data_IF_248379439126
#
_entry.id   IF_248379439126
#
_cell.length_a   1.000
_cell.length_b   1.000
_cell.length_c   1.000
_cell.angle_alpha   90.00
_cell.angle_beta   90.00
_cell.angle_gamma   90.00
#
_symmetry.space_group_name_H-M   'P 1'
#
loop_
_entity.id
_entity.type
_entity.pdbx_description
1 polymer ?
#
# COMPACT_ATOMS: atom_id res chain seq x y z
N UNK A 1 -31.62 4.95 -8.50
CA UNK A 1 -32.65 3.27 -7.90
C UNK A 1 -32.00 2.53 -6.66
N UNK A 2 -32.69 2.71 -5.79
CA UNK A 2 -32.23 1.70 -4.79
C UNK A 2 -33.04 0.57 -5.03
N UNK A 3 -31.94 -0.62 -4.80
CA UNK A 3 -33.08 -1.74 -5.57
C UNK A 3 -33.49 -2.16 -4.23
N UNK A 4 -34.18 -3.58 -4.43
CA UNK A 4 -35.28 -3.61 -3.19
C UNK A 4 -35.16 -4.15 -1.97
N UNK A 5 -33.94 -5.18 -2.33
CA UNK A 5 -33.19 -5.76 -1.44
C UNK A 5 -31.56 -5.08 -0.80
N UNK A 6 -31.44 -3.74 -0.96
CA UNK A 6 -29.86 -3.08 -1.02
C UNK A 6 -29.78 -2.48 0.57
N UNK A 7 -31.25 -3.14 1.33
CA UNK A 7 -30.28 -2.70 2.93
C UNK A 7 -30.55 -3.63 3.73
N UNK A 8 -29.70 -3.94 4.50
CA UNK A 8 -29.79 -5.84 5.65
C UNK A 8 -30.61 -5.26 6.43
N UNK A 9 -31.86 -6.36 6.83
CA UNK A 9 -32.87 -6.45 7.80
C UNK A 9 -32.74 -7.19 8.74
N UNK A 10 -31.86 -8.00 8.65
CA UNK A 10 -31.86 -9.32 9.23
C UNK A 10 -30.22 -9.93 9.47
N UNK A 11 -29.56 -10.41 10.72
CA UNK A 11 -28.21 -10.55 10.81
C UNK A 11 -27.68 -11.18 9.76
N UNK A 12 -28.14 -12.14 9.01
CA UNK A 12 -27.42 -12.84 7.98
C UNK A 12 -27.02 -11.71 6.78
N UNK A 13 -27.78 -11.19 6.59
CA UNK A 13 -28.28 -9.79 5.35
C UNK A 13 -27.32 -8.55 5.91
N UNK A 14 -26.66 -8.38 7.27
CA UNK A 14 -25.68 -7.68 7.52
C UNK A 14 -24.77 -8.75 7.62
N UNK A 15 -24.66 -9.71 7.53
CA UNK A 15 -23.46 -10.48 7.10
C UNK A 15 -23.18 -10.27 6.02
N UNK A 16 -23.74 -10.64 4.94
CA UNK A 16 -23.42 -10.64 3.54
C UNK A 16 -23.17 -8.99 3.26
N UNK A 17 -23.90 -8.22 3.89
CA UNK A 17 -23.32 -6.60 3.22
C UNK A 17 -22.23 -6.14 3.89
N UNK A 18 -21.39 -6.86 5.07
CA UNK A 18 -19.94 -6.76 5.40
C UNK A 18 -19.33 -7.59 4.39
N UNK A 19 -19.41 -8.77 4.36
CA UNK A 19 -18.43 -9.50 3.28
C UNK A 19 -18.27 -8.98 2.54
N UNK A 20 -19.24 -8.34 1.91
CA UNK A 20 -19.29 -7.48 0.04
C UNK A 20 -18.45 -6.09 0.49
N UNK A 21 -18.27 -5.49 1.88
CA UNK A 21 -17.73 -4.03 2.18
C UNK A 21 -16.40 -4.68 2.31
N UNK A 22 -15.54 -5.60 2.72
CA UNK A 22 -14.78 -6.09 2.99
C UNK A 22 -13.76 -6.29 1.46
N UNK A 23 -14.57 -7.40 1.11
CA UNK A 23 -13.93 -8.02 0.16
C UNK A 23 -14.85 -7.90 -1.49
N UNK A 24 -15.42 -6.76 -2.06
CA UNK A 24 -16.56 -6.62 -3.13
C UNK A 24 -15.54 -7.52 -4.34
N UNK A 25 -14.09 -7.75 -4.44
CA UNK A 25 -13.57 -8.36 -5.60
C UNK A 25 -14.72 -9.74 -5.51
N UNK A 26 -14.52 -10.50 -4.52
CA UNK A 26 -14.22 -11.81 -4.29
C UNK A 26 -15.94 -12.33 -4.44
N UNK A 27 -16.66 -11.41 -3.48
CA UNK A 27 -18.39 -11.86 -4.06
C UNK A 27 -18.96 -10.85 -4.67
N UNK A 28 -19.00 -10.48 -6.00
CA UNK A 28 -19.11 -9.59 -7.08
C UNK A 28 -20.95 -10.11 -7.07
N UNK A 29 -21.25 -11.13 -6.57
CA UNK A 29 -23.09 -11.40 -6.65
C UNK A 29 -23.59 -10.84 -5.50
N UNK A 30 -22.86 -10.08 -4.84
CA UNK A 30 -23.91 -9.16 -3.36
C UNK A 30 -23.40 -7.69 -3.58
N UNK A 31 -23.32 -7.15 -5.09
CA UNK A 31 -23.17 -6.50 -5.71
C UNK A 31 -24.32 -5.41 -5.20
N UNK A 32 -25.52 -6.03 -4.82
CA UNK A 32 -26.60 -4.88 -4.53
C UNK A 32 -26.31 -4.76 -2.97
N UNK A 33 -26.01 -4.92 -2.14
CA UNK A 33 -25.18 -4.24 -1.31
C UNK A 33 -23.91 -3.22 -1.12
N UNK A 34 -23.49 -2.44 -2.82
CA UNK A 34 -22.34 -2.02 -2.64
C UNK A 34 -23.21 0.20 -2.71
N UNK A 35 -22.39 0.01 -1.12
CA UNK A 35 -22.53 1.50 -0.43
C UNK A 35 -21.50 2.43 -1.55
N UNK A 36 -21.89 3.88 -1.57
CA UNK A 36 -21.09 4.75 -2.19
C UNK A 36 -19.45 4.65 -2.63
N UNK A 37 -18.98 4.00 -1.46
CA UNK A 37 -17.85 3.52 -1.17
C UNK A 37 -17.42 2.68 -2.63
N UNK A 38 -17.81 1.99 -3.15
CA UNK A 38 -17.63 0.99 -4.22
C UNK A 38 -17.74 1.88 -5.13
N UNK A 39 -18.70 2.33 -5.37
CA UNK A 39 -18.59 3.79 -6.63
C UNK A 39 -17.52 4.61 -7.02
N UNK A 40 -16.58 4.44 -5.53
CA UNK A 40 -15.31 5.52 -6.32
C UNK A 40 -14.60 5.30 -7.30
N UNK A 41 -14.25 6.10 -8.19
CA UNK A 41 -13.62 5.87 -9.84
C UNK A 41 -12.13 6.30 -10.08
N UNK A 42 -11.76 7.35 -8.91
CA UNK A 42 -10.69 8.14 -8.88
C UNK A 42 -10.37 8.22 -7.32
N UNK A 43 -9.01 8.23 -7.40
CA UNK A 43 -8.64 8.10 -5.81
C UNK A 43 -7.28 8.72 -5.75
N UNK A 44 -6.98 10.17 -4.82
CA UNK A 44 -5.81 11.29 -5.41
C UNK A 44 -5.45 11.11 -3.83
N UNK A 45 -3.94 11.04 -3.79
CA UNK A 45 -3.36 10.63 -2.38
C UNK A 45 -2.41 11.84 -2.32
N UNK A 46 -2.70 12.25 -1.47
CA UNK A 46 -1.56 14.00 -1.28
C UNK A 46 -1.11 13.29 0.63
N UNK A 47 0.10 12.79 0.53
CA UNK A 47 0.64 12.65 1.89
C UNK A 47 1.96 13.09 2.02
N UNK A 48 2.67 12.89 3.52
CA UNK A 48 4.08 13.25 4.03
C UNK A 48 4.23 12.19 3.29
N UNK A 49 5.99 12.34 3.47
CA UNK A 49 7.31 10.98 3.21
C UNK A 49 6.89 10.09 4.31
N UNK A 50 6.93 10.10 5.38
CA UNK A 50 6.62 9.09 6.35
C UNK A 50 5.27 7.83 6.36
N UNK A 51 4.32 9.01 5.82
CA UNK A 51 2.87 8.44 6.01
C UNK A 51 2.83 7.67 4.46
N UNK A 52 3.61 8.43 3.62
CA UNK A 52 4.00 7.49 2.17
C UNK A 52 4.70 6.07 1.78
N UNK A 53 5.76 5.95 3.28
CA UNK A 53 6.36 4.62 3.33
C UNK A 53 5.79 4.01 3.91
N UNK A 54 4.47 4.18 4.79
CA UNK A 54 4.08 3.63 5.40
C UNK A 54 2.78 2.57 4.84
N UNK A 55 2.09 3.29 4.20
CA UNK A 55 1.22 3.02 3.33
C UNK A 55 1.84 2.09 1.93
N UNK A 56 2.86 2.57 1.38
CA UNK A 56 3.17 1.33 0.86
C UNK A 56 3.73 0.24 1.27
N UNK A 57 3.85 -0.02 2.55
CA UNK A 57 4.65 -1.02 3.40
C UNK A 57 5.70 -0.85 2.64
N UNK A 58 6.89 -0.11 2.75
CA UNK A 58 8.25 0.13 2.80
C UNK A 58 9.38 -0.25 3.80
N UNK A 59 10.09 -1.36 3.37
CA UNK A 59 10.52 -1.99 4.07
C UNK A 59 12.26 -1.50 4.40
N UNK A 60 12.69 -1.11 2.64
CA UNK A 60 14.20 -0.58 3.39
C UNK A 60 14.94 0.15 4.50
N UNK A 61 16.05 -0.34 4.71
CA UNK A 61 16.63 0.59 5.93
C UNK A 61 16.21 0.11 6.84
N UNK A 62 15.61 -0.74 7.38
CA UNK A 62 14.41 -1.27 8.35
C UNK A 62 13.48 -0.20 8.59
N UNK A 63 12.76 0.01 7.86
CA UNK A 63 11.63 1.07 7.72
C UNK A 63 10.29 0.40 8.60
N UNK A 64 10.14 -0.93 8.35
CA UNK A 64 9.42 -1.85 8.81
C UNK A 64 9.13 -2.37 10.16
N UNK A 65 10.28 -2.08 10.24
CA UNK A 65 10.23 -2.48 11.72
C UNK A 65 8.98 -0.92 13.07
N UNK A 66 9.01 0.58 11.79
CA UNK A 66 8.35 0.83 12.69
C UNK A 66 6.80 1.36 11.87
N UNK A 67 6.41 0.36 10.75
CA UNK A 67 4.83 -0.16 11.00
C UNK A 67 3.69 -0.19 12.16
N UNK A 68 2.80 0.48 11.77
CA UNK A 68 1.53 0.63 12.69
C UNK A 68 1.30 -0.65 13.14
N UNK A 69 0.25 -1.82 13.32
CA UNK A 69 -0.11 -2.72 13.17
C UNK A 69 -1.55 -1.97 12.43
N UNK A 70 -2.29 -0.66 13.21
CA UNK A 70 -3.80 -0.45 12.62
C UNK A 70 -3.71 0.46 11.56
N UNK A 71 -2.88 0.71 10.78
CA UNK A 71 -2.43 1.43 9.69
C UNK A 71 -3.07 0.69 8.68
N UNK A 72 -3.67 1.85 8.02
CA UNK A 72 -4.36 1.93 6.82
C UNK A 72 -3.27 1.98 5.83
N UNK A 73 -3.28 0.91 4.39
CA UNK A 73 -2.47 0.58 3.71
C UNK A 73 -2.82 0.42 2.40
N UNK A 74 -2.19 0.50 1.60
CA UNK A 74 -2.29 0.63 0.13
C UNK A 74 -3.48 -0.77 -0.68
N UNK A 75 -3.41 -2.00 0.51
CA UNK A 75 -4.38 -3.09 0.31
C UNK A 75 -6.50 -2.06 0.44
N UNK A 76 -5.91 -0.84 0.98
CA UNK A 76 -7.33 -0.65 0.84
C UNK A 76 -8.11 -0.64 -0.56
N UNK A 77 -7.37 -0.75 -1.37
CA UNK A 77 -8.12 -0.06 -2.21
C UNK A 77 -8.68 -1.51 -3.28
N UNK A 78 -8.03 -2.74 -2.69
CA UNK A 78 -9.14 -3.95 -2.74
C UNK A 78 -10.68 -3.82 -2.33
N UNK A 79 -10.72 -3.25 -1.72
CA UNK A 79 -12.51 -2.78 -1.08
C UNK A 79 -12.46 -1.49 -2.32
N UNK A 80 -12.26 -1.02 -3.16
CA UNK A 80 -12.62 -0.49 -4.41
C UNK A 80 -12.62 -1.09 -5.81
N UNK A 81 -13.85 -2.16 -5.94
CA UNK A 81 -13.54 -2.27 -6.96
C UNK A 81 -13.32 -1.55 -8.86
N UNK A 82 -14.36 -0.51 -8.40
CA UNK A 82 -14.62 0.22 -9.53
C UNK A 82 -13.28 1.56 -9.58
N UNK A 83 -12.05 1.73 -8.89
CA UNK A 83 -11.40 2.12 -9.41
C UNK A 83 -10.84 2.36 -10.23
N UNK A 84 -10.88 3.25 -11.33
CA UNK A 84 -9.89 3.63 -12.80
C UNK A 84 -8.71 4.14 -12.56
N UNK A 85 -8.54 5.33 -11.75
CA UNK A 85 -7.71 6.39 -11.85
C UNK A 85 -7.37 6.17 -10.02
N UNK A 86 -5.89 6.18 -9.66
CA UNK A 86 -5.05 6.69 -8.70
C UNK A 86 -4.17 7.40 -9.08
N UNK A 87 -4.03 8.94 -8.68
CA UNK A 87 -3.25 9.90 -9.10
C UNK A 87 -2.58 10.20 -7.49
N UNK A 88 -1.52 10.55 -7.88
CA UNK A 88 -0.04 10.26 -6.69
C UNK A 88 0.44 11.21 -6.17
N UNK A 89 0.74 12.49 -5.52
CA UNK A 89 1.50 13.49 -5.28
C UNK A 89 2.38 13.09 -4.61
N UNK A 90 3.98 12.89 -5.37
CA UNK A 90 4.99 12.67 -4.50
C UNK A 90 4.87 14.12 -3.54
N UNK A 91 5.52 14.10 -2.41
CA UNK A 91 5.94 15.23 -1.18
C UNK A 91 6.83 16.32 -1.76
N UNK A 92 5.98 17.34 -1.63
CA UNK A 92 7.00 19.03 -2.36
C UNK A 92 7.58 19.35 -1.16
N UNK A 93 8.59 20.57 -1.63
CA UNK A 93 9.45 20.80 -0.52
C UNK A 93 8.60 21.54 0.25
N UNK A 94 8.60 21.37 1.70
CA UNK A 94 7.77 21.84 3.10
C UNK A 94 8.08 23.38 3.24
N UNK A 95 7.17 24.25 3.63
CA UNK A 95 7.53 26.02 3.79
C UNK A 95 8.47 25.74 4.65
N UNK A 96 9.06 24.83 5.81
CA UNK A 96 9.79 24.93 6.55
C UNK A 96 11.51 24.52 6.19
N UNK A 97 11.16 24.10 4.96
CA UNK A 97 12.18 22.80 4.44
C UNK A 97 12.10 21.48 4.97
N UNK A 98 13.08 20.38 4.30
CA UNK A 98 13.28 19.18 4.55
C UNK A 98 13.85 19.01 6.18
N UNK A 99 13.01 18.67 6.57
CA UNK A 99 13.42 18.53 8.36
C UNK A 99 12.26 17.61 9.22
N UNK A 100 13.38 16.96 9.74
CA UNK A 100 12.78 15.95 10.46
C UNK A 100 12.15 16.54 11.61
N UNK A 101 10.80 16.19 11.81
CA UNK A 101 9.86 16.40 12.91
C UNK A 101 10.02 16.01 13.77
N UNK A 102 9.87 16.42 15.20
CA UNK A 102 10.21 15.85 16.77
C UNK A 102 8.54 14.96 16.83
N UNK A 103 9.32 13.67 17.19
CA UNK A 103 7.99 12.41 17.76
C UNK A 103 7.10 11.76 15.90
N UNK A 104 8.05 12.15 15.09
CA UNK A 104 7.85 11.58 14.04
C UNK A 104 7.15 9.64 13.57
N UNK A 105 8.02 8.95 14.87
CA UNK A 105 7.52 7.28 15.23
C UNK A 105 8.15 6.46 13.64
N UNK A 106 9.86 6.95 13.94
CA UNK A 106 10.16 6.15 12.63
C UNK A 106 11.85 6.57 12.86
N UNK A 107 12.74 6.07 12.04
CA UNK A 107 13.75 6.29 11.45
C UNK A 107 13.72 8.06 11.19
N UNK A 108 15.43 8.82 11.33
CA UNK A 108 15.15 10.08 10.33
C UNK A 108 14.95 10.10 9.38
N UNK A 109 13.93 11.17 8.70
CA UNK A 109 14.16 10.94 7.04
C UNK A 109 15.25 11.87 6.29
N UNK A 110 15.75 12.84 7.11
CA UNK A 110 16.10 13.81 6.55
C UNK A 110 17.66 13.98 7.11
N UNK A 111 18.85 13.46 6.61
CA UNK A 111 20.25 13.70 6.67
C UNK A 111 20.75 15.46 7.00
N UNK A 112 21.38 15.77 8.21
CA UNK A 112 21.42 16.98 8.51
C UNK A 112 22.95 16.79 8.10
N UNK A 113 23.76 18.04 7.12
CA UNK A 113 22.91 18.84 6.46
C UNK A 113 22.55 19.12 4.88
N UNK A 114 22.61 18.01 4.74
CA UNK A 114 22.10 17.18 3.17
C UNK A 114 21.43 16.24 2.83
N UNK A 115 20.29 16.68 2.72
CA UNK A 115 18.50 16.06 2.80
C UNK A 115 18.93 15.76 1.33
N UNK A 116 18.27 14.39 1.37
CA UNK A 116 18.23 13.67 0.00
C UNK A 116 16.40 13.21 -0.94
N UNK A 117 16.14 14.12 -1.29
CA UNK A 117 14.57 14.48 -1.77
C UNK A 117 14.47 12.90 -2.65
N UNK A 118 15.31 13.27 -3.80
CA UNK A 118 15.42 12.21 -4.74
C UNK A 118 15.25 10.75 -4.30
N UNK A 119 16.21 10.30 -3.20
CA UNK A 119 16.32 8.96 -2.81
C UNK A 119 15.13 8.73 -2.04
N UNK A 120 14.59 9.56 -1.45
CA UNK A 120 13.08 9.10 -0.75
C UNK A 120 11.99 8.81 -1.66
N UNK A 121 11.89 9.87 -2.70
CA UNK A 121 10.66 9.78 -3.91
C UNK A 121 11.18 8.59 -4.72
N UNK A 122 12.19 7.81 -4.55
CA UNK A 122 12.71 7.23 -5.36
C UNK A 122 12.32 5.35 -4.56
N UNK A 123 12.26 5.54 -3.34
CA UNK A 123 11.69 4.29 -2.24
C UNK A 123 10.49 4.41 -3.07
N UNK A 124 9.42 5.45 -2.74
CA UNK A 124 8.18 5.84 -2.73
C UNK A 124 8.19 5.22 -3.96
N UNK A 125 8.35 6.05 -5.21
CA UNK A 125 7.82 5.01 -6.20
C UNK A 125 7.99 4.05 -7.09
N UNK A 126 9.25 3.34 -6.60
CA UNK A 126 9.62 2.07 -6.69
C UNK A 126 8.41 1.12 -6.19
N UNK A 127 8.25 1.31 -5.25
CA UNK A 127 7.06 0.02 -4.41
C UNK A 127 5.46 1.28 -4.85
N UNK A 128 5.18 2.01 -5.52
CA UNK A 128 4.20 2.44 -6.16
C UNK A 128 4.20 1.59 -7.57
N UNK A 129 5.21 1.04 -7.97
CA UNK A 129 5.46 0.85 -9.40
C UNK A 129 5.27 -0.72 -9.34
N UNK A 130 5.77 -1.47 -8.33
CA UNK A 130 5.63 -2.70 -8.34
C UNK A 130 3.99 -2.75 -7.44
N UNK A 131 3.73 -2.41 -6.59
CA UNK A 131 2.08 -3.02 -5.97
C UNK A 131 0.84 -2.34 -6.49
N UNK A 132 1.35 -1.06 -7.40
CA UNK A 132 -0.21 -0.61 -7.86
C UNK A 132 -0.13 -1.08 -9.59
N UNK A 133 0.23 -2.09 -9.96
CA UNK A 133 0.61 -2.73 -11.86
C UNK A 133 -0.84 -3.23 -11.89
N UNK A 134 -2.24 -3.75 -11.08
CA UNK A 134 -2.77 -4.20 -10.96
C UNK A 134 -3.97 -2.91 -11.33
N UNK A 135 -3.83 -1.50 -10.96
CA UNK A 135 -4.52 -0.45 -11.63
C UNK A 135 -3.87 -0.05 -12.75
N UNK A 136 -5.12 0.00 -13.61
CA UNK A 136 -4.90 0.62 -15.49
C UNK A 136 -3.74 2.31 -15.49
N UNK A 137 -4.65 2.86 -14.74
CA UNK A 137 -4.25 4.21 -14.85
C UNK A 137 -3.70 5.18 -13.32
N UNK A 138 -2.24 4.20 -12.80
CA UNK A 138 -1.57 4.92 -11.86
C UNK A 138 -1.33 6.38 -12.24
N UNK A 139 -1.16 7.42 -12.02
CA UNK A 139 -0.66 8.70 -12.13
C UNK A 139 0.37 9.47 -11.01
N UNK A 140 1.62 9.43 -11.14
CA UNK A 140 2.54 9.93 -10.17
C UNK A 140 3.03 11.24 -10.84
N UNK A 141 3.02 12.29 -9.93
CA UNK A 141 2.96 14.02 -9.84
C UNK A 141 4.16 14.48 -9.03
N UNK A 142 4.60 15.30 -9.04
CA UNK A 142 5.66 16.10 -8.46
C UNK A 142 7.23 15.22 -8.33
N UNK A 143 7.64 14.59 -9.64
CA UNK A 143 8.92 14.29 -9.76
C UNK A 143 9.44 15.13 -9.18
N UNK A 144 11.22 15.36 -9.01
CA UNK A 144 12.22 15.96 -8.98
C UNK A 144 12.92 16.39 -10.12
N UNK A 145 12.69 15.86 -10.94
CA UNK A 145 13.08 15.85 -12.38
C UNK A 145 12.67 14.96 -13.77
N UNK A 146 12.15 15.35 -14.86
CA UNK A 146 11.92 14.70 -16.22
C UNK A 146 12.59 12.91 -16.03
N UNK A 147 14.11 13.11 -15.42
CA UNK A 147 14.97 11.83 -15.42
C UNK A 147 14.45 10.99 -14.51
N UNK A 148 14.10 10.80 -13.41
CA UNK A 148 13.08 10.34 -12.00
C UNK A 148 11.83 9.81 -12.72
N UNK A 149 11.07 10.75 -13.55
CA UNK A 149 9.60 10.42 -14.27
C UNK A 149 9.96 9.19 -15.31
N UNK A 150 10.84 9.64 -15.74
CA UNK A 150 10.97 7.87 -17.23
C UNK A 150 11.33 7.06 -16.17
N UNK A 151 12.50 7.38 -15.31
CA UNK A 151 12.70 6.01 -14.47
C UNK A 151 11.68 5.54 -13.73
N UNK A 152 10.12 6.24 -13.16
CA UNK A 152 8.75 5.17 -13.12
C UNK A 152 8.65 5.23 -14.01
N UNK A 153 8.25 5.45 -15.26
CA UNK A 153 7.31 4.93 -16.66
C UNK A 153 8.36 3.84 -16.73
N UNK A 154 9.30 3.61 -16.80
CA UNK A 154 10.22 2.42 -17.37
C UNK A 154 9.64 1.19 -16.17
N UNK A 155 10.29 1.85 -15.05
CA UNK A 155 10.35 0.57 -13.84
C UNK A 155 8.21 0.16 -13.76
N UNK A 156 7.49 0.82 -14.30
CA UNK A 156 6.33 0.48 -14.53
C UNK A 156 5.94 -0.04 -15.46
N UNK A 157 6.25 -0.07 -16.57
CA UNK A 157 6.18 -1.06 -17.91
C UNK A 157 7.06 -2.14 -17.64
N UNK A 158 7.79 -2.39 -16.63
CA UNK A 158 8.23 -3.35 -16.36
C UNK A 158 7.93 -4.24 -15.60
N UNK A 159 7.20 -3.26 -14.52
CA UNK A 159 6.55 -4.45 -13.40
C UNK A 159 4.95 -5.09 -14.16
N UNK A 160 4.67 -3.66 -15.15
CA UNK A 160 3.16 -4.79 -15.87
C UNK A 160 3.84 -5.86 -16.97
N UNK A 161 4.99 -6.04 -17.20
CA UNK A 161 5.24 -7.25 -18.36
C UNK A 161 5.80 -8.13 -17.15
N UNK A 162 6.30 -8.32 -16.01
CA UNK A 162 6.74 -8.77 -14.95
C UNK A 162 5.20 -9.83 -14.37
N UNK A 163 4.11 -9.34 -14.38
CA UNK A 163 2.98 -9.48 -13.92
C UNK A 163 2.02 -10.47 -14.83
N UNK A 164 2.42 -11.79 -14.15
CA UNK A 164 2.27 -13.03 -14.91
C UNK A 164 0.26 -13.10 -15.30
N UNK A 165 -1.00 -12.42 -14.19
CA UNK A 165 -1.87 -12.08 -14.48
C UNK A 165 -2.35 -10.96 -14.81
N UNK A 166 -3.33 -10.64 -15.41
CA UNK A 166 -4.31 -9.38 -16.02
C UNK A 166 -5.25 -9.23 -14.99
N UNK A 167 -5.87 -8.21 -14.36
CA UNK A 167 -7.09 -8.12 -13.67
C UNK A 167 -8.36 -8.92 -14.42
N UNK A 168 -8.34 -9.32 -16.02
CA UNK A 168 -9.34 -9.62 -16.53
C UNK A 168 -9.03 -11.33 -15.83
N UNK A 169 -7.66 -11.58 -16.30
CA UNK A 169 -7.62 -13.21 -15.86
C UNK A 169 -7.78 -13.61 -14.70
N UNK A 170 -7.68 -12.64 -13.19
CA UNK A 170 -8.16 -12.49 -12.24
C UNK A 170 -9.88 -12.90 -11.80
N UNK A 171 -10.37 -12.00 -13.01
CA UNK A 171 -12.22 -12.01 -12.75
C UNK A 171 -12.49 -13.38 -13.34
N UNK A 172 -11.61 -13.66 -14.58
CA UNK A 172 -12.10 -14.93 -15.04
C UNK A 172 -11.61 -16.39 -14.35
N UNK A 173 -11.04 -16.40 -13.26
CA UNK A 173 -10.62 -17.16 -12.42
C UNK A 173 -11.44 -17.24 -11.43
N UNK A 174 -11.87 -15.91 -10.73
CA UNK A 174 -12.93 -15.86 -9.57
C UNK A 174 -14.54 -16.57 -9.82
N UNK A 175 -15.07 -16.42 -11.46
CA UNK A 175 -16.07 -16.73 -12.13
C UNK A 175 -15.87 -18.09 -12.43
N UNK A 176 -15.06 -18.72 -13.03
CA UNK A 176 -14.90 -20.15 -13.55
C UNK A 176 -15.06 -21.16 -12.21
N UNK A 177 -14.14 -20.85 -11.37
CA UNK A 177 -14.01 -21.59 -10.59
C UNK A 177 -15.04 -21.19 -8.98
N UNK A 178 -16.14 -20.59 -9.40
CA UNK A 178 -17.87 -20.77 -8.64
C UNK A 178 -17.46 -19.99 -7.27
N UNK A 179 -16.61 -18.97 -7.24
CA UNK A 179 -16.26 -18.42 -5.88
C UNK A 179 -14.79 -18.80 -4.98
N UNK A 180 -13.43 -19.97 -5.83
CA UNK A 180 -12.78 -19.87 -5.31
C UNK A 180 -11.91 -21.37 -5.24
N UNK A 181 -10.78 -21.57 -4.86
CA UNK A 181 -9.99 -22.99 -4.74
C UNK A 181 -10.03 -23.50 -3.49
N UNK A 182 -11.24 -24.57 -3.29
CA UNK A 182 -11.25 -25.61 -2.15
C UNK A 182 -9.15 -25.88 -1.79
N UNK A 183 -8.93 -25.28 -0.38
CA UNK A 183 -7.77 -25.41 -0.06
C UNK A 183 -7.47 -27.27 0.88
N UNK A 184 -6.74 -28.07 -0.10
CA UNK A 184 -6.75 -28.70 1.03
C UNK A 184 -6.60 -28.84 2.23
N UNK A 185 -5.65 -27.95 3.22
CA UNK A 185 -5.79 -27.58 4.56
C UNK A 185 -6.61 -26.46 4.78
N UNK A 186 -7.63 -26.31 5.35
CA UNK A 186 -8.08 -25.28 6.30
C UNK A 186 -6.97 -23.96 6.62
N UNK A 187 -7.00 -22.80 6.12
CA UNK A 187 -6.20 -21.71 6.29
C UNK A 187 -7.20 -21.15 6.79
N UNK A 188 -6.95 -20.31 7.94
CA UNK A 188 -7.96 -19.28 8.37
C UNK A 188 -7.52 -18.08 7.63
N UNK A 189 -8.57 -17.62 7.18
CA UNK A 189 -8.42 -16.32 6.41
C UNK A 189 -7.87 -15.35 7.03
N UNK A 190 -6.98 -14.73 7.10
CA UNK A 190 -6.44 -13.58 8.04
C UNK A 190 -7.16 -12.67 8.53
N UNK A 191 -7.91 -13.15 10.15
CA UNK A 191 -8.88 -12.22 10.32
C UNK A 191 -8.27 -10.72 11.04
N UNK A 192 -7.79 -9.67 9.86
CA UNK A 192 -7.51 -8.54 10.52
C UNK A 192 -8.21 -7.52 11.02
N UNK A 193 -9.30 -8.21 11.35
CA UNK A 193 -10.37 -7.56 12.34
C UNK A 193 -11.16 -8.42 13.37
N UNK A 194 -10.69 -9.12 14.23
CA UNK A 194 -11.19 -9.44 15.41
C UNK A 194 -9.94 -9.16 16.71
N UNK A 195 -11.25 -8.06 17.74
CA UNK A 195 -10.60 -7.51 18.85
C UNK A 195 -11.05 -8.48 19.46
N UNK A 196 -9.85 -9.32 20.14
CA UNK A 196 -10.32 -9.80 21.59
C UNK A 196 -10.50 -11.31 22.20
N UNK A 197 -9.72 -12.13 22.82
CA UNK A 197 -9.68 -12.66 23.77
C UNK A 197 -9.99 -14.04 23.74
N UNK A 198 -8.78 -15.34 24.54
CA UNK A 198 -9.45 -16.58 24.58
C UNK A 198 -9.07 -17.57 23.84
N UNK A 199 -7.36 -17.74 23.98
CA UNK A 199 -6.43 -18.54 24.43
C UNK A 199 -7.00 -20.53 23.75
N UNK A 200 -6.84 -20.90 22.91
CA UNK A 200 -6.19 -22.76 22.99
C UNK A 200 -5.21 -23.02 21.97
N UNK A 201 -4.88 -22.80 22.78
CA UNK A 201 -3.43 -23.44 21.79
C UNK A 201 -3.27 -25.37 20.45
N UNK A 202 -3.24 -24.70 19.57
CA UNK A 202 -2.51 -25.76 18.69
C UNK A 202 -1.51 -25.41 17.89
N UNK A 203 -0.43 -25.99 18.02
CA UNK A 203 0.65 -25.89 17.45
C UNK A 203 0.79 -26.37 15.79
N UNK A 204 1.20 -25.21 15.12
CA UNK A 204 1.66 -25.48 14.05
C UNK A 204 3.21 -24.60 14.16
N UNK A 205 4.26 -24.71 14.04
CA UNK A 205 5.68 -24.24 14.33
C UNK A 205 6.23 -23.13 12.75
N UNK A 206 5.35 -21.90 13.36
CA UNK A 206 5.86 -20.80 12.29
C UNK A 206 7.10 -20.35 13.72
N UNK A 207 8.36 -20.53 13.47
CA UNK A 207 9.66 -19.83 13.95
C UNK A 207 9.19 -18.59 14.96
N UNK A 208 9.03 -18.60 15.76
CA UNK A 208 9.01 -17.61 16.69
C UNK A 208 10.92 -17.65 17.40
N UNK A 209 11.35 -17.39 16.62
CA UNK A 209 12.86 -16.99 16.77
C UNK A 209 13.05 -15.55 17.93
N UNK A 210 12.43 -15.46 18.57
CA UNK A 210 12.60 -14.43 19.98
C UNK A 210 13.58 -15.48 20.52
N UNK A 211 14.99 -14.79 19.89
CA UNK A 211 15.98 -15.43 20.94
C UNK A 211 17.31 -14.06 20.68
N UNK A 212 17.36 -13.66 21.85
CA UNK A 212 18.82 -12.64 21.74
C UNK A 212 19.04 -11.42 21.39
N UNK A 213 19.77 -10.55 21.91
CA UNK A 213 20.07 -9.34 20.98
C UNK A 213 21.67 -10.51 20.34
N UNK A 214 21.47 -10.58 18.95
CA UNK A 214 22.51 -10.55 17.89
C UNK A 214 22.07 -11.39 16.45
N UNK A 215 21.61 -10.27 16.00
CA UNK A 215 21.87 -10.64 14.12
C UNK A 215 22.40 -9.28 13.81
N UNK A 216 23.38 -9.08 13.72
CA UNK A 216 24.51 -8.54 12.83
C UNK A 216 24.03 -8.87 11.35
N UNK A 217 22.95 -8.68 11.23
CA UNK A 217 22.48 -8.10 9.47
C UNK A 217 23.50 -6.44 9.68
N UNK A 218 24.08 -6.51 8.79
CA UNK A 218 24.95 -5.51 8.39
C UNK A 218 23.81 -4.46 8.27
N UNK A 219 23.62 -3.55 9.47
CA UNK A 219 22.52 -1.95 9.10
C UNK A 219 22.95 -1.55 7.54
N UNK A 220 22.41 -1.60 6.78
CA UNK A 220 22.41 -0.72 5.55
C UNK A 220 21.55 0.46 6.42
N UNK A 221 22.69 1.61 6.50
CA UNK A 221 22.08 2.62 6.96
C UNK A 221 21.43 3.84 6.22
N UNK A 222 20.24 3.35 5.60
CA UNK A 222 20.11 3.96 4.48
C UNK A 222 19.23 5.21 4.77
N UNK A 223 18.89 5.59 5.95
CA UNK A 223 18.71 6.33 6.95
C UNK A 223 19.13 7.00 8.01
N UNK A 224 18.90 8.32 8.17
CA UNK A 224 19.15 9.14 6.62
C UNK A 224 19.88 9.67 5.40
N UNK A 225 19.70 9.36 4.90
CA UNK A 225 20.16 9.29 3.36
C UNK A 225 20.97 10.53 3.24
N UNK A 226 22.21 10.48 3.06
CA UNK A 226 23.10 11.45 2.43
C UNK A 226 22.90 11.95 1.29
N UNK A 227 22.62 13.18 0.95
CA UNK A 227 22.50 13.85 -1.05
C UNK A 227 24.15 13.72 -1.28
N UNK A 228 23.93 12.93 -2.54
CA UNK A 228 24.74 12.72 -3.50
C UNK A 228 24.89 13.61 -4.87
N UNK A 229 23.53 13.43 -4.94
CA UNK A 229 23.23 14.36 -6.57
C UNK A 229 23.84 15.33 -6.95
N UNK A 230 24.71 15.38 -8.41
CA UNK A 230 25.26 16.49 -8.50
C UNK A 230 24.56 17.79 -8.39
N UNK A 231 23.48 18.22 -8.53
CA UNK A 231 22.53 18.64 -7.84
C UNK A 231 22.00 18.81 -5.95
N UNK A 232 22.57 19.46 -5.50
CA UNK A 232 22.29 19.26 -3.78
C UNK A 232 20.54 19.35 -4.11
N UNK A 233 19.80 18.29 -3.00
CA UNK A 233 18.35 18.33 -3.87
C UNK A 233 17.57 19.68 -2.45
N UNK A 234 18.47 20.24 -1.37
CA UNK A 234 18.20 20.73 -0.72
C UNK A 234 17.63 22.45 -1.40
N UNK A 235 18.63 22.34 -2.78
CA UNK A 235 18.58 23.67 -3.53
C UNK A 235 17.82 23.78 -4.85
N UNK A 236 17.15 22.46 -5.20
CA UNK A 236 15.58 22.48 -6.24
C UNK A 236 14.55 22.73 -5.69
N UNK A 237 14.22 24.03 -6.45
CA UNK A 237 12.58 24.30 -6.24
C UNK A 237 11.82 23.34 -7.02
N UNK A 238 11.39 22.93 -6.69
CA UNK A 238 10.03 21.57 -7.06
C UNK A 238 9.36 22.57 -7.89
N UNK A 239 9.28 22.60 -8.96
CA UNK A 239 7.75 23.52 -9.81
C UNK A 239 6.55 22.97 -9.09
N UNK A 240 6.11 23.65 -9.47
CA UNK A 240 4.43 23.43 -8.92
C UNK A 240 3.89 22.96 -10.66
#
# INVERSE_FOLDING_TARGET
MIEYNGLPTDYNTSTFADCYKLHPRIYPHLSHYATFRHALRKIHLNMNLHDYMRFFKVTIGGFGRYMRPNGMSFEIFEQLPHVKEISIHLPSKPRRGWVNEPYQGGPMMFHHPAPCLRLLHRVIYERIAELLVLYPRVKVYNFVDDEEKARYEELRRSALQKSKWTAAEFEELYTECNGGIELEELVQPGSWLHEDEDKQEVELEVERQVTGPDTHQPFEEFFPPKCRCEVQCCKLEVYM
#
